data_IF_787455203539
#
_entry.id   IF_787455203539
#
_cell.length_a   1.000
_cell.length_b   1.000
_cell.length_c   1.000
_cell.angle_alpha   90.00
_cell.angle_beta   90.00
_cell.angle_gamma   90.00
#
_symmetry.space_group_name_H-M   'P 1'
#
loop_
_entity.id
_entity.type
_entity.pdbx_description
1 polymer ?
#
# COMPACT_ATOMS: atom_id res chain seq x y z
N UNK A 1 -9.40 -14.90 -5.46
CA UNK A 1 -8.26 -14.28 -5.48
C UNK A 1 -7.47 -15.99 -5.18
N UNK A 2 -7.76 -16.54 -4.20
CA UNK A 2 -6.09 -17.61 -3.40
C UNK A 2 -6.81 -18.38 -4.28
N UNK A 3 -7.87 -19.00 -5.11
CA UNK A 3 -8.09 -20.07 -5.93
C UNK A 3 -7.45 -19.79 -7.28
N UNK A 4 -7.57 -18.51 -6.88
CA UNK A 4 -7.29 -17.69 -8.93
C UNK A 4 -5.45 -18.07 -8.82
N UNK A 5 -5.01 -18.54 -7.67
CA UNK A 5 -3.13 -18.51 -7.81
C UNK A 5 -2.58 -17.03 -7.35
N UNK A 6 -3.61 -15.85 -6.90
CA UNK A 6 -3.71 -15.15 -7.19
C UNK A 6 -2.72 -14.59 -5.69
N UNK A 7 -1.89 -13.95 -5.05
CA UNK A 7 -1.26 -13.88 -3.87
C UNK A 7 -2.78 -12.98 -2.99
N UNK A 8 -2.76 -13.34 -2.16
CA UNK A 8 -3.52 -12.29 -0.79
C UNK A 8 -3.76 -13.15 0.29
N UNK A 9 -4.41 -12.10 1.06
CA UNK A 9 -4.41 -12.68 2.41
C UNK A 9 -6.16 -13.16 2.48
N UNK A 10 -5.90 -14.76 2.89
CA UNK A 10 -7.30 -15.64 3.13
C UNK A 10 -8.07 -15.16 4.79
N UNK A 11 -9.63 -15.16 4.17
CA UNK A 11 -10.36 -14.97 5.00
C UNK A 11 -10.62 -16.83 6.14
N UNK A 12 -10.21 -16.79 7.25
CA UNK A 12 -10.45 -18.08 7.96
C UNK A 12 -11.84 -18.20 8.73
N UNK A 13 -12.61 -17.42 8.86
CA UNK A 13 -14.00 -16.91 9.90
C UNK A 13 -14.70 -15.92 9.47
N UNK A 14 -15.93 -15.76 9.55
CA UNK A 14 -17.17 -14.45 9.72
C UNK A 14 -17.56 -14.80 11.06
N UNK A 15 -17.55 -13.84 12.11
CA UNK A 15 -18.85 -14.12 12.73
C UNK A 15 -19.80 -13.02 12.89
N UNK A 16 -20.82 -13.33 12.79
CA UNK A 16 -22.27 -12.30 12.64
C UNK A 16 -22.68 -12.66 14.57
N UNK A 17 -23.31 -10.85 15.29
CA UNK A 17 -23.69 -10.40 16.09
C UNK A 17 -24.79 -9.98 16.01
N UNK A 18 -26.04 -9.94 17.01
CA UNK A 18 -27.40 -8.94 17.04
C UNK A 18 -26.64 -7.66 17.43
N UNK A 19 -25.29 -7.05 17.18
CA UNK A 19 -25.12 -6.07 18.04
C UNK A 19 -25.25 -5.16 16.45
N UNK A 20 -25.60 -4.11 16.48
CA UNK A 20 -26.16 -2.99 15.60
C UNK A 20 -25.41 -1.78 15.17
N UNK A 21 -24.98 -1.89 14.56
CA UNK A 21 -23.64 -0.51 13.58
C UNK A 21 -24.62 0.15 12.44
N UNK A 22 -24.54 1.60 12.56
CA UNK A 22 -25.17 2.87 11.68
C UNK A 22 -24.17 2.90 10.87
N UNK A 23 -24.71 2.27 9.33
CA UNK A 23 -23.12 3.01 8.31
C UNK A 23 -24.34 3.46 7.39
N UNK A 24 -23.47 4.44 6.74
CA UNK A 24 -24.15 5.47 5.39
C UNK A 24 -22.64 4.74 4.46
N UNK A 25 -23.15 3.69 3.61
CA UNK A 25 -22.24 3.19 2.38
C UNK A 25 -21.96 3.60 1.72
N UNK A 26 -23.06 4.62 1.41
CA UNK A 26 -22.46 5.76 -0.05
C UNK A 26 -22.60 6.97 0.34
N UNK A 27 -22.11 7.53 1.75
CA UNK A 27 -21.91 8.54 2.06
C UNK A 27 -23.24 9.69 1.60
N UNK A 28 -24.55 8.84 1.52
CA UNK A 28 -25.53 10.04 1.00
C UNK A 28 -26.47 10.24 1.92
N UNK A 29 -25.83 10.78 3.45
CA UNK A 29 -26.69 10.97 4.54
C UNK A 29 -27.53 10.23 5.02
N UNK A 30 -28.32 8.91 4.47
CA UNK A 30 -29.24 8.15 4.51
C UNK A 30 -28.74 6.85 5.14
N UNK A 31 -28.63 6.80 6.39
CA UNK A 31 -27.76 5.99 7.38
C UNK A 31 -28.86 4.61 7.24
N UNK A 32 -28.52 3.49 7.35
CA UNK A 32 -29.12 1.94 7.41
C UNK A 32 -28.07 1.85 8.96
N UNK A 33 -28.97 0.63 9.37
CA UNK A 33 -28.45 -0.28 10.32
C UNK A 33 -28.43 -1.77 10.36
N UNK A 34 -27.25 -1.94 10.39
CA UNK A 34 -26.75 -3.05 9.70
C UNK A 34 -26.28 -4.22 11.12
N UNK A 35 -26.23 -5.42 10.76
CA UNK A 35 -25.41 -6.33 11.97
C UNK A 35 -23.75 -6.88 11.57
N UNK A 36 -23.23 -6.20 13.07
CA UNK A 36 -22.20 -5.84 13.18
C UNK A 36 -21.59 -7.46 13.03
N UNK A 37 -20.67 -7.61 12.08
CA UNK A 37 -19.78 -8.91 11.74
C UNK A 37 -17.99 -8.89 11.98
N UNK A 38 -17.47 -9.60 12.30
CA UNK A 38 -15.88 -9.72 12.26
C UNK A 38 -15.34 -10.97 11.82
N UNK A 39 -14.64 -10.49 10.64
CA UNK A 39 -14.18 -11.36 9.65
C UNK A 39 -12.77 -11.38 10.47
N UNK A 40 -12.14 -12.91 10.98
CA UNK A 40 -10.59 -13.63 10.85
C UNK A 40 -9.71 -13.82 9.63
N UNK A 41 -8.49 -12.33 9.53
CA UNK A 41 -7.90 -12.74 8.01
C UNK A 41 -6.21 -12.90 8.62
N UNK A 42 -6.05 -13.93 7.69
CA UNK A 42 -4.95 -14.83 8.27
C UNK A 42 -3.83 -14.07 6.73
N UNK A 43 -2.36 -13.43 7.37
CA UNK A 43 -1.12 -13.45 6.63
C UNK A 43 0.23 -13.39 7.31
N UNK A 44 0.82 -13.46 6.53
CA UNK A 44 1.92 -13.63 6.95
C UNK A 44 2.58 -12.38 7.75
N UNK A 45 2.27 -11.39 7.13
CA UNK A 45 2.31 -10.25 8.01
C UNK A 45 1.31 -9.10 7.15
N UNK A 46 0.98 -7.78 7.95
CA UNK A 46 0.16 -6.75 7.58
C UNK A 46 0.53 -5.37 7.44
N UNK A 47 2.21 -5.68 6.82
CA UNK A 47 3.06 -4.49 7.28
C UNK A 47 2.27 -4.08 5.92
N UNK A 48 2.19 -2.32 5.37
CA UNK A 48 1.85 -2.05 4.12
C UNK A 48 2.70 -0.79 3.93
N UNK A 49 2.84 -0.61 2.67
CA UNK A 49 3.69 0.76 2.57
C UNK A 49 3.40 2.26 3.16
N UNK A 50 2.06 2.49 3.38
CA UNK A 50 2.04 3.11 4.22
C UNK A 50 2.67 3.05 6.01
N UNK A 51 2.91 1.94 6.53
CA UNK A 51 3.78 1.76 7.70
C UNK A 51 4.85 2.24 7.72
N UNK A 52 5.37 2.81 6.61
CA UNK A 52 6.74 3.37 6.36
C UNK A 52 6.18 4.84 6.16
N UNK A 53 5.02 5.58 6.06
CA UNK A 53 4.96 6.67 5.71
C UNK A 53 4.83 7.29 6.75
N UNK A 54 3.94 6.85 8.27
CA UNK A 54 4.00 7.67 9.56
C UNK A 54 4.98 8.34 9.71
N UNK A 55 6.08 7.96 9.24
CA UNK A 55 7.01 9.18 9.82
C UNK A 55 7.83 10.20 8.90
N UNK A 56 6.91 10.10 7.28
CA UNK A 56 7.38 10.78 6.29
C UNK A 56 6.73 12.24 6.99
N UNK A 57 7.45 13.72 6.50
CA UNK A 57 7.07 15.54 6.82
C UNK A 57 5.80 15.08 6.54
N UNK A 58 5.35 16.17 6.71
CA UNK A 58 3.40 16.25 6.55
C UNK A 58 3.58 16.90 4.92
N UNK A 59 2.27 16.30 4.55
CA UNK A 59 2.14 16.77 3.22
C UNK A 59 1.73 18.13 2.89
N UNK A 60 2.73 18.74 1.69
CA UNK A 60 2.91 20.41 1.59
C UNK A 60 1.38 20.90 0.82
N UNK A 61 0.24 19.97 0.47
CA UNK A 61 -0.67 19.84 -0.17
C UNK A 61 -1.93 20.50 1.16
N UNK A 62 -2.03 19.46 1.77
CA UNK A 62 -3.06 18.96 2.67
C UNK A 62 -2.77 19.44 4.43
N UNK A 63 -1.36 19.24 4.70
CA UNK A 63 -1.23 19.33 5.70
C UNK A 63 -0.83 17.74 6.48
N UNK A 64 -1.53 17.54 5.97
CA UNK A 64 -1.29 15.92 7.10
C UNK A 64 -0.61 15.14 7.20
N UNK A 65 0.00 14.63 8.67
CA UNK A 65 1.05 14.11 9.04
C UNK A 65 0.67 12.90 9.73
N UNK A 66 1.51 11.69 10.01
CA UNK A 66 1.55 10.45 10.67
C UNK A 66 2.01 10.56 12.18
N UNK A 67 1.68 9.78 12.71
CA UNK A 67 1.58 9.81 14.30
C UNK A 67 3.57 9.92 14.78
N UNK A 68 4.33 9.44 13.39
CA UNK A 68 5.91 9.61 13.95
C UNK A 68 6.54 10.65 12.97
N UNK A 69 6.10 11.45 12.85
CA UNK A 69 6.97 12.57 11.56
C UNK A 69 8.30 12.88 12.18
N UNK A 70 9.31 12.47 11.31
CA UNK A 70 10.63 13.16 11.69
C UNK A 70 11.42 11.69 12.38
N UNK A 71 10.77 10.76 12.97
CA UNK A 71 11.25 9.83 13.46
C UNK A 71 11.78 8.35 12.17
N UNK A 72 12.81 8.52 11.84
CA UNK A 72 13.26 7.96 10.40
C UNK A 72 13.93 6.68 11.34
N UNK A 73 14.30 6.75 12.42
CA UNK A 73 14.79 5.58 13.46
C UNK A 73 13.88 4.43 12.77
N UNK A 74 12.20 4.67 13.19
CA UNK A 74 11.46 3.75 13.12
C UNK A 74 11.25 3.03 11.68
N UNK A 75 11.56 3.76 10.53
CA UNK A 75 11.80 3.16 8.91
C UNK A 75 12.73 2.43 8.90
N UNK A 76 14.14 2.94 9.30
CA UNK A 76 15.28 2.17 9.62
C UNK A 76 14.68 0.64 9.59
N UNK A 77 14.31 0.69 11.83
CA UNK A 77 14.31 -0.81 12.31
C UNK A 77 13.19 -1.64 11.49
N UNK A 78 11.97 -0.93 10.68
CA UNK A 78 11.23 -1.78 10.17
C UNK A 78 11.61 -2.18 8.91
N UNK A 79 12.09 -1.71 8.30
CA UNK A 79 12.38 -2.07 7.02
C UNK A 79 13.54 -3.37 7.37
N UNK A 80 14.00 -2.89 8.03
CA UNK A 80 15.19 -4.43 8.88
C UNK A 80 14.71 -5.32 8.94
N UNK A 81 13.82 -5.32 9.71
CA UNK A 81 12.95 -6.09 10.50
C UNK A 81 12.14 -7.32 9.84
N UNK A 82 11.52 -6.26 8.14
CA UNK A 82 11.12 -6.92 7.19
C UNK A 82 11.80 -7.48 6.05
N UNK A 83 13.08 -7.01 5.61
CA UNK A 83 14.05 -8.06 4.98
C UNK A 83 14.40 -9.03 5.60
N UNK A 84 14.55 -9.22 6.77
CA UNK A 84 14.99 -10.33 7.92
C UNK A 84 14.07 -11.60 7.86
N UNK A 85 12.76 -10.96 8.03
CA UNK A 85 11.86 -11.81 8.20
C UNK A 85 11.49 -12.22 6.89
N UNK A 86 10.72 -11.29 5.75
CA UNK A 86 10.46 -11.69 4.58
C UNK A 86 11.22 -11.79 3.63
N UNK A 87 12.30 -11.37 3.46
CA UNK A 87 13.45 -11.50 2.18
C UNK A 87 14.58 -12.16 3.20
N UNK A 88 14.96 -12.91 3.23
CA UNK A 88 15.65 -13.77 4.28
C UNK A 88 17.06 -13.74 3.58
N UNK A 89 16.86 -14.32 2.07
CA UNK A 89 18.16 -14.03 1.28
C UNK A 89 18.84 -13.67 0.55
N UNK A 90 18.05 -11.86 0.92
CA UNK A 90 18.77 -10.63 0.40
C UNK A 90 19.33 -10.02 1.62
N UNK A 91 19.03 -10.20 2.79
CA UNK A 91 19.21 -9.59 4.10
C UNK A 91 20.72 -10.75 4.11
N UNK A 92 20.51 -11.97 3.94
CA UNK A 92 21.90 -13.13 4.04
C UNK A 92 22.73 -12.54 3.21
N UNK A 93 22.50 -12.02 1.83
CA UNK A 93 24.21 -11.34 0.88
C UNK A 93 24.39 -10.12 1.28
N UNK A 94 23.12 -9.33 1.50
CA UNK A 94 23.79 -8.23 1.33
C UNK A 94 23.30 -6.99 2.67
N UNK A 95 23.60 -7.84 3.99
CA UNK A 95 23.20 -6.95 5.23
C UNK A 95 24.25 -6.33 5.60
N UNK A 96 25.95 -6.42 5.23
CA UNK A 96 26.89 -5.93 5.49
C UNK A 96 26.96 -4.62 4.72
N UNK A 97 26.05 -4.55 3.48
CA UNK A 97 25.84 -3.37 2.97
C UNK A 97 24.43 -2.55 2.65
N UNK A 98 24.44 -2.31 3.53
CA UNK A 98 23.05 -1.64 3.73
C UNK A 98 21.98 -0.88 2.39
N UNK A 99 22.68 -0.63 2.23
CA UNK A 99 22.18 0.53 0.56
C UNK A 99 21.93 -0.73 -0.07
N UNK A 100 23.00 -0.99 -0.31
CA UNK A 100 22.71 -2.52 -1.90
C UNK A 100 21.57 -3.20 -1.24
N UNK A 101 21.44 -3.59 0.27
CA UNK A 101 20.25 -4.40 0.92
C UNK A 101 19.11 -3.74 0.84
N UNK A 102 19.01 -2.09 0.92
CA UNK A 102 17.29 -1.73 0.64
C UNK A 102 17.13 -1.78 -0.80
N UNK A 103 18.23 -1.58 -1.68
CA UNK A 103 18.06 -1.96 -3.15
C UNK A 103 17.43 -2.68 -3.91
N UNK A 104 17.99 -4.45 -2.97
CA UNK A 104 17.69 -5.20 -3.36
C UNK A 104 15.72 -5.54 -2.95
N UNK A 105 15.87 -5.03 -1.93
CA UNK A 105 14.79 -5.23 -1.28
C UNK A 105 13.35 -4.48 -1.86
N UNK A 106 13.88 -3.17 -2.16
CA UNK A 106 12.26 -2.46 -2.98
C UNK A 106 12.64 -2.77 -4.37
N UNK A 107 13.92 -3.43 -5.23
CA UNK A 107 13.32 -4.42 -6.04
C UNK A 107 13.16 -5.48 -6.31
N UNK A 108 12.76 -6.18 -5.34
CA UNK A 108 12.20 -7.23 -5.05
C UNK A 108 10.62 -6.61 -4.94
N UNK A 109 10.17 -5.74 -4.16
CA UNK A 109 9.09 -5.12 -3.67
C UNK A 109 8.43 -4.84 -4.93
N UNK A 110 8.80 -3.92 -5.84
CA UNK A 110 8.49 -3.52 -7.27
C UNK A 110 7.82 -4.61 -8.12
N UNK A 111 8.93 -5.82 -8.19
CA UNK A 111 8.65 -7.29 -9.07
C UNK A 111 7.17 -7.99 -8.52
N UNK A 112 7.23 -8.03 -7.42
CA UNK A 112 6.42 -8.38 -6.69
C UNK A 112 4.62 -7.89 -7.03
N UNK A 113 5.23 -6.16 -6.79
CA UNK A 113 4.13 -5.64 -7.15
C UNK A 113 3.21 -5.27 -8.06
N UNK A 114 4.28 -5.62 -9.40
CA UNK A 114 4.44 -5.70 -10.51
C UNK A 114 3.57 -6.64 -11.03
N UNK A 115 3.92 -7.75 -10.45
CA UNK A 115 3.41 -9.28 -10.59
C UNK A 115 2.08 -9.00 -9.84
N UNK A 116 1.50 -8.83 -9.01
CA UNK A 116 0.61 -8.78 -8.25
C UNK A 116 -0.61 -7.83 -9.30
N UNK A 117 -0.15 -6.02 -9.88
CA UNK A 117 -0.97 -5.79 -10.41
C UNK A 117 -1.31 -6.58 -12.06
N UNK A 118 -0.35 -7.19 -12.70
CA UNK A 118 -0.59 -7.62 -13.49
C UNK A 118 -2.03 -8.93 -13.56
N UNK A 119 -1.57 -9.74 -12.46
CA UNK A 119 -2.44 -10.57 -11.78
C UNK A 119 -3.97 -10.07 -11.94
N UNK A 120 -3.87 -8.91 -11.11
CA UNK A 120 -5.37 -8.48 -11.13
C UNK A 120 -6.04 -8.33 -12.46
N UNK A 121 -5.38 -7.61 -13.45
CA UNK A 121 -5.72 -7.24 -15.02
C UNK A 121 -5.87 -8.43 -15.80
N UNK A 122 -5.18 -9.24 -15.96
CA UNK A 122 -5.36 -10.93 -16.46
C UNK A 122 -6.59 -11.20 -15.86
N UNK A 123 -7.25 -11.25 -14.71
CA UNK A 123 -8.71 -11.84 -14.00
C UNK A 123 -9.74 -10.72 -14.35
N UNK A 124 -9.47 -9.29 -14.91
CA UNK A 124 -10.47 -8.60 -14.60
C UNK A 124 -10.84 -8.21 -13.02
N UNK A 125 -9.92 -8.26 -12.44
CA UNK A 125 -10.05 -7.76 -11.01
C UNK A 125 -9.45 -6.42 -10.47
N UNK A 126 -10.46 -5.34 -10.17
CA UNK A 126 -10.65 -4.23 -9.80
C UNK A 126 -10.66 -3.23 -8.14
N UNK A 127 -9.93 -3.42 -7.88
CA UNK A 127 -9.63 -3.04 -6.10
C UNK A 127 -10.19 -2.42 -4.99
N UNK A 128 -10.42 -0.62 -6.19
CA UNK A 128 -11.82 -0.18 -6.29
C UNK A 128 -11.37 1.56 -5.04
N UNK A 129 -12.74 2.41 -4.70
CA UNK A 129 -12.43 3.50 -4.38
C UNK A 129 -13.97 3.62 -3.46
N UNK A 130 -14.08 4.43 -2.32
CA UNK A 130 -15.15 4.43 -1.42
C UNK A 130 -15.78 5.53 -2.23
N UNK A 131 -16.97 5.55 -1.98
CA UNK A 131 -17.94 6.91 -3.13
C UNK A 131 -17.47 8.48 -2.65
N UNK A 132 -17.41 8.77 -3.54
CA UNK A 132 -17.07 10.00 -3.32
C UNK A 132 -18.36 11.06 -3.01
N UNK A 133 -18.29 12.33 -1.78
CA UNK A 133 -19.18 12.60 -1.01
C UNK A 133 -19.19 14.38 -1.58
N UNK A 134 -20.20 14.72 -2.32
CA UNK A 134 -20.54 15.72 -2.89
C UNK A 134 -20.15 17.17 -2.05
N UNK A 135 -20.20 16.77 -0.66
CA UNK A 135 -20.13 17.82 0.58
C UNK A 135 -19.08 17.41 1.07
N UNK A 136 -17.80 16.92 0.99
CA UNK A 136 -16.61 16.42 1.25
C UNK A 136 -16.12 16.41 0.50
N UNK A 137 -15.29 17.60 -0.92
CA UNK A 137 -14.62 17.26 -1.87
C UNK A 137 -13.36 16.86 -1.74
N UNK A 138 -12.99 17.21 -0.35
CA UNK A 138 -11.18 16.92 0.04
C UNK A 138 -11.20 15.50 0.53
N UNK A 139 -12.30 15.13 0.90
CA UNK A 139 -11.74 13.03 1.32
C UNK A 139 -12.46 12.30 -0.15
N UNK A 140 -11.03 12.09 -0.80
CA UNK A 140 -10.94 10.85 -1.53
C UNK A 140 -10.05 10.11 -0.90
N UNK A 141 -11.38 8.90 -0.56
CA UNK A 141 -10.98 7.83 -0.03
C UNK A 141 -10.95 6.78 -1.11
N UNK A 142 -9.71 6.83 -1.69
CA UNK A 142 -9.37 5.63 -2.53
C UNK A 142 -9.21 4.51 -1.89
N UNK A 143 -9.51 2.87 -2.30
CA UNK A 143 -8.80 1.85 -1.49
C UNK A 143 -7.49 1.41 -1.91
N UNK A 144 -6.85 1.80 -2.95
CA UNK A 144 -5.73 1.45 -3.33
C UNK A 144 -4.25 2.53 -3.05
N UNK A 145 -4.61 2.97 -1.93
CA UNK A 145 -3.97 4.12 -1.32
C UNK A 145 -2.75 3.14 -0.20
N UNK A 146 -1.43 3.79 -0.58
CA UNK A 146 -0.48 3.23 0.04
C UNK A 146 -0.68 2.39 1.37
N UNK A 147 -1.48 2.49 2.30
CA UNK A 147 -2.05 1.52 3.42
C UNK A 147 -2.82 0.90 3.03
N UNK A 148 -3.00 0.58 1.50
CA UNK A 148 -3.39 -0.93 1.17
C UNK A 148 -2.85 -1.69 0.22
N UNK A 149 -1.13 -1.50 -0.08
CA UNK A 149 -0.15 -1.90 -0.21
C UNK A 149 0.23 -2.89 0.65
N UNK A 150 0.70 -3.96 0.76
CA UNK A 150 1.16 -5.28 1.15
C UNK A 150 2.51 -4.68 1.07
N UNK A 151 3.39 -5.03 1.71
CA UNK A 151 5.24 -5.26 1.90
C UNK A 151 5.19 -6.35 1.09
N UNK A 152 4.92 -7.33 1.02
CA UNK A 152 5.11 -8.81 0.18
C UNK A 152 4.44 -8.92 -0.81
N UNK A 153 3.59 -8.11 -1.44
CA UNK A 153 2.82 -8.43 -2.71
C UNK A 153 1.60 -9.37 -2.37
N UNK A 154 0.83 -8.78 -1.43
CA UNK A 154 -0.70 -9.38 -0.88
C UNK A 154 -1.65 -8.41 -1.46
N UNK A 155 -2.82 -9.06 -2.20
CA UNK A 155 -3.87 -8.68 -2.38
C UNK A 155 -4.80 -8.54 -0.80
N UNK A 156 -4.62 -7.31 -0.15
CA UNK A 156 -5.34 -7.23 1.07
C UNK A 156 -6.37 -6.26 0.68
N UNK A 157 -7.40 -5.82 1.95
CA UNK A 157 -8.18 -5.10 1.98
C UNK A 157 -9.37 -4.59 1.52
N UNK A 158 -10.10 -5.64 1.04
CA UNK A 158 -11.55 -5.90 0.52
C UNK A 158 -12.81 -5.17 0.88
N UNK A 159 -12.32 -3.91 0.23
CA UNK A 159 -13.89 -2.81 0.10
C UNK A 159 -14.78 -2.65 -1.06
N UNK A 160 -14.58 -1.98 -1.66
CA UNK A 160 -15.84 -1.71 -2.70
C UNK A 160 -15.08 -2.88 -4.06
N UNK A 161 -14.28 -3.52 -3.82
CA UNK A 161 -14.09 -4.05 -4.98
C UNK A 161 -14.82 -4.97 -5.98
N UNK A 162 -14.68 -4.99 -7.53
CA UNK A 162 -15.08 -5.49 -8.12
C UNK A 162 -14.22 -6.62 -9.56
N UNK A 163 -15.02 -7.66 -9.62
CA UNK A 163 -14.76 -8.07 -11.04
C UNK A 163 -15.40 -7.70 -12.32
N UNK A 164 -14.56 -7.75 -13.82
CA UNK A 164 -15.35 -7.15 -14.90
C UNK A 164 -16.46 -8.37 -14.92
N UNK A 165 -17.76 -8.10 -15.45
CA UNK A 165 -18.41 -8.49 -15.88
C UNK A 165 -18.28 -8.14 -17.43
N UNK A 166 -18.31 -6.90 -17.88
CA UNK A 166 -18.38 -6.76 -19.48
C UNK A 166 -17.12 -6.01 -19.42
N UNK A 167 -16.30 -6.32 -20.38
CA UNK A 167 -15.05 -5.56 -20.66
C UNK A 167 -14.77 -4.37 -21.26
N UNK A 168 -14.06 -3.62 -20.05
CA UNK A 168 -14.41 -2.04 -21.03
C UNK A 168 -13.10 -1.55 -19.98
N UNK A 169 -12.23 -0.79 -21.26
CA UNK A 169 -10.78 -0.44 -20.10
C UNK A 169 -11.17 0.82 -19.45
N UNK A 170 -11.94 1.91 -19.17
CA UNK A 170 -12.51 3.06 -18.59
C UNK A 170 -13.41 1.92 -17.60
N UNK A 171 -13.59 0.43 -17.08
CA UNK A 171 -14.45 -0.42 -16.42
C UNK A 171 -14.25 0.83 -15.14
N UNK A 172 -15.06 1.25 -14.25
CA UNK A 172 -15.02 1.34 -12.74
C UNK A 172 -15.51 0.81 -12.09
N UNK A 173 -15.21 -0.36 -11.07
CA UNK A 173 -16.31 -0.87 -10.74
C UNK A 173 -17.25 0.00 -9.30
N UNK A 174 -17.07 1.12 -8.93
CA UNK A 174 -17.78 1.87 -8.64
C UNK A 174 -17.94 3.35 -9.02
N UNK A 175 -19.56 3.77 -8.96
CA UNK A 175 -20.27 4.69 -9.79
C UNK A 175 -19.82 6.01 -9.19
N UNK A 176 -18.50 6.23 -8.43
CA UNK A 176 -18.35 7.61 -7.74
C UNK A 176 -16.96 8.44 -8.48
N UNK A 177 -16.06 7.71 -9.13
CA UNK A 177 -14.76 8.07 -9.90
C UNK A 177 -15.02 9.41 -11.70
N UNK A 178 -15.85 10.12 -11.10
CA UNK A 178 -15.89 10.75 -12.78
C UNK A 178 -14.70 11.24 -13.49
N UNK A 179 -13.56 11.07 -12.96
CA UNK A 179 -12.16 10.78 -13.19
C UNK A 179 -11.32 10.00 -13.67
N UNK A 180 -11.92 8.65 -13.56
CA UNK A 180 -11.34 7.21 -13.95
C UNK A 180 -9.68 7.50 -13.50
N UNK A 181 -9.61 7.82 -12.16
CA UNK A 181 -8.13 7.67 -11.07
C UNK A 181 -8.30 6.29 -10.82
N UNK A 182 -9.29 5.69 -10.44
CA UNK A 182 -8.80 4.16 -10.25
C UNK A 182 -10.06 3.37 -11.21
N UNK A 183 -9.99 4.01 -12.59
CA UNK A 183 -10.02 2.53 -13.33
C UNK A 183 -9.40 1.45 -13.11
N UNK A 184 -10.07 0.04 -13.74
CA UNK A 184 -9.37 -0.85 -13.95
C UNK A 184 -7.74 -0.76 -14.81
N UNK A 185 -7.58 0.18 -16.16
CA UNK A 185 -6.31 0.35 -16.79
C UNK A 185 -5.47 1.47 -15.68
N UNK A 186 -6.29 2.07 -14.67
CA UNK A 186 -5.34 3.03 -13.84
C UNK A 186 -4.63 2.08 -12.82
N UNK A 187 -5.09 1.22 -12.45
CA UNK A 187 -4.34 0.23 -11.42
C UNK A 187 -3.04 0.21 -11.62
N UNK A 188 -2.12 -0.14 -12.72
CA UNK A 188 -1.03 -0.14 -12.80
C UNK A 188 0.23 1.16 -12.20
N UNK A 189 -0.76 2.30 -12.83
CA UNK A 189 0.19 3.59 -12.56
C UNK A 189 -0.20 4.21 -11.26
N UNK A 190 -1.39 3.60 -10.70
CA UNK A 190 -1.32 3.63 -9.23
C UNK A 190 -0.57 2.95 -8.02
N UNK A 191 -0.27 1.80 -8.91
CA UNK A 191 1.11 0.69 -8.20
C UNK A 191 2.28 1.60 -7.93
N UNK A 192 2.71 2.11 -9.61
CA UNK A 192 3.64 2.57 -9.55
C UNK A 192 3.94 3.77 -8.75
N UNK A 193 3.11 4.82 -8.87
CA UNK A 193 3.20 5.72 -7.76
C UNK A 193 3.12 5.42 -6.08
N UNK A 194 2.41 4.34 -5.87
CA UNK A 194 2.57 4.12 -4.40
C UNK A 194 3.86 3.50 -3.92
N UNK A 195 4.67 2.82 -4.90
CA UNK A 195 6.03 2.47 -4.90
C UNK A 195 6.95 3.18 -4.75
N UNK A 196 6.81 4.71 -5.99
CA UNK A 196 7.39 5.81 -5.55
C UNK A 196 7.52 6.47 -3.94
N UNK A 197 6.78 6.15 -3.53
CA UNK A 197 6.08 6.79 -2.00
C UNK A 197 6.90 6.19 -0.80
N UNK A 198 6.63 4.92 -1.52
CA UNK A 198 7.56 3.94 -0.35
C UNK A 198 9.31 4.15 -0.76
N UNK A 199 9.87 4.67 -1.72
CA UNK A 199 10.91 4.80 -2.09
C UNK A 199 11.30 5.79 -1.26
N UNK A 200 10.94 6.68 -1.53
CA UNK A 200 11.09 7.88 -0.76
C UNK A 200 10.88 7.83 0.79
N UNK A 201 10.62 7.41 1.26
CA UNK A 201 10.77 6.81 2.81
C UNK A 201 12.17 5.79 2.68
N UNK A 202 12.42 5.03 2.17
CA UNK A 202 13.92 4.13 2.18
C UNK A 202 14.63 5.64 2.17
N UNK A 203 15.05 6.16 1.29
CA UNK A 203 15.86 6.99 0.64
C UNK A 203 16.16 7.95 1.86
N UNK A 204 14.92 8.32 2.49
CA UNK A 204 14.93 9.17 3.70
C UNK A 204 15.74 8.47 5.08
N UNK A 205 15.21 7.25 4.97
CA UNK A 205 16.29 6.18 5.94
C UNK A 205 17.53 6.01 6.22
N UNK A 206 18.18 6.00 4.48
CA UNK A 206 19.49 5.64 4.41
C UNK A 206 20.02 6.92 4.35
N UNK A 207 19.50 8.20 4.63
CA UNK A 207 20.56 9.47 4.37
C UNK A 207 20.89 9.92 6.18
N UNK A 208 19.64 9.35 7.38
CA UNK A 208 19.39 9.42 8.30
C UNK A 208 20.37 8.43 8.95
N UNK A 209 20.60 7.25 8.24
CA UNK A 209 21.50 6.01 8.64
C UNK A 209 22.82 6.80 8.58
N UNK A 210 23.37 7.19 7.42
CA UNK A 210 24.51 7.91 6.95
C UNK A 210 24.78 9.29 7.79
N UNK A 211 24.14 10.29 8.01
CA UNK A 211 24.36 11.51 8.92
C UNK A 211 24.41 10.76 10.67
N UNK A 212 24.28 9.02 11.01
CA UNK A 212 24.59 9.18 12.11
C UNK A 212 26.09 8.10 12.32
N UNK A 213 26.37 7.81 10.88
CA UNK A 213 27.91 7.10 10.75
C UNK A 213 28.61 8.69 10.07
N UNK A 214 29.87 8.79 11.11
CA UNK A 214 30.94 10.12 11.01
C UNK A 214 31.64 10.31 9.80
N UNK A 215 31.45 9.53 8.68
CA UNK A 215 32.11 9.67 7.09
C UNK A 215 31.37 10.15 6.55
N UNK A 216 32.21 11.78 6.64
CA UNK A 216 31.83 12.89 5.95
C UNK A 216 32.28 12.96 3.97
N UNK A 217 32.13 11.66 3.57
CA UNK A 217 32.89 11.81 2.14
C UNK A 217 31.71 10.66 1.46
N UNK A 218 31.73 12.05 -0.22
CA UNK A 218 31.05 11.92 -1.12
C UNK A 218 29.79 11.86 -1.29
N UNK A 219 28.94 12.86 -1.92
CA UNK A 219 27.20 13.01 -3.00
C UNK A 219 27.26 11.54 -3.19
N UNK A 220 26.25 11.36 -2.27
CA UNK A 220 25.51 9.55 -2.46
C UNK A 220 24.08 9.79 -2.36
N UNK A 221 23.54 11.41 -2.52
CA UNK A 221 22.36 11.23 -3.29
C UNK A 221 21.88 10.64 -4.17
N UNK A 222 22.51 10.79 -5.35
CA UNK A 222 22.75 10.61 -6.12
C UNK A 222 22.33 8.68 -6.88
N UNK A 223 23.26 7.90 -5.39
CA UNK A 223 23.01 6.40 -5.66
C UNK A 223 22.36 5.58 -5.90
N UNK A 224 20.86 5.98 -5.20
CA UNK A 224 19.86 5.08 -5.15
C UNK A 224 18.81 5.94 -6.18
N UNK A 225 18.96 7.00 -6.74
CA UNK A 225 17.87 7.44 -7.81
C UNK A 225 18.65 7.45 -9.31
N UNK A 226 20.06 7.19 -9.01
CA UNK A 226 20.06 6.40 -10.61
C UNK A 226 20.30 5.40 -10.66
N UNK A 227 19.71 4.72 -10.04
CA UNK A 227 20.09 2.90 -10.35
C UNK A 227 18.29 2.27 -10.04
N UNK A 228 17.74 3.15 -10.02
CA UNK A 228 15.99 2.86 -9.76
C UNK A 228 15.52 3.13 -11.51
#
# INVERSE_FOLDING_TARGET
>A
MYYLGIPTTPAASIITSDTLVERDMFYTGDNITEKASITSIVAKTFIRFGSFEISKSPDPITGRFGSSVGNLTIVSQLTNYVIQQFYPHIWSEYSNDIINCYMEFFKETVKRTANLVTLWQTVGFCHGKLPFNLFFPHKITSVLNADNMSIIGLTIDYGPFGFIDQFTWDHISNTSDPNGRYSYAQQPSVCAWNLARLAECLIQALIDQQKCSSDKTANKECIFVDNL
#
